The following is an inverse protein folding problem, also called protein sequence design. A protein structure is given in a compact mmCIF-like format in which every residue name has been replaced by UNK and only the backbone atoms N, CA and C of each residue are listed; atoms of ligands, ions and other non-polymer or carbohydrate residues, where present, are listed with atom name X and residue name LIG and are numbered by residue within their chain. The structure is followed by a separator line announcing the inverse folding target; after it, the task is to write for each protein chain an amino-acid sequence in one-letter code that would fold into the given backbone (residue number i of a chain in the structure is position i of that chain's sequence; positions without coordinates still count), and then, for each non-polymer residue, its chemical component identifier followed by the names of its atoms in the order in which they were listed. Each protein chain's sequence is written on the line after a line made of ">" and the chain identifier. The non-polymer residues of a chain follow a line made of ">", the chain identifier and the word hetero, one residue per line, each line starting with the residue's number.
data_IF_896337822317
#
_entry.id   IF_896337822317
#
_cell.length_a   1.000
_cell.length_b   1.000
_cell.length_c   1.000
_cell.angle_alpha   90.00
_cell.angle_beta   90.00
_cell.angle_gamma   90.00
#
_symmetry.space_group_name_H-M   'P 1'
#
loop_
_entity.id
_entity.type
_entity.pdbx_description
1 polymer ?
#
# COMPACT_ATOMS: atom_id res chain seq x y z
N UNK A 1 75.71 20.69 17.60
CA UNK A 1 74.99 21.45 17.23
C UNK A 1 73.74 20.31 16.76
N UNK A 2 72.89 20.19 17.32
CA UNK A 2 71.16 20.49 16.91
C UNK A 2 71.36 19.78 15.69
N UNK A 3 70.00 19.00 15.24
CA UNK A 3 69.16 18.88 15.39
C UNK A 3 68.19 17.54 15.10
N UNK A 4 67.16 17.24 15.97
CA UNK A 4 66.03 16.10 15.07
C UNK A 4 65.35 16.74 13.55
N UNK A 5 64.81 16.00 13.22
CA UNK A 5 63.36 15.54 12.63
C UNK A 5 62.73 14.55 11.62
N UNK A 6 61.79 14.02 12.13
CA UNK A 6 60.75 13.38 11.76
C UNK A 6 60.97 12.11 10.19
N UNK A 7 61.03 10.96 10.68
CA UNK A 7 60.67 10.00 9.64
C UNK A 7 59.21 9.82 9.23
N UNK A 8 58.28 10.30 8.30
CA UNK A 8 57.21 10.04 7.84
C UNK A 8 56.55 8.78 6.95
N UNK A 9 56.02 8.02 8.05
CA UNK A 9 54.99 6.84 7.39
C UNK A 9 54.05 7.30 6.98
N UNK A 10 53.95 7.17 5.32
CA UNK A 10 52.97 7.18 4.71
C UNK A 10 52.33 5.74 4.72
N UNK A 11 51.36 5.40 5.63
CA UNK A 11 50.89 4.18 5.78
C UNK A 11 49.50 4.19 4.79
N UNK A 12 49.44 3.65 3.49
CA UNK A 12 48.19 3.79 2.67
C UNK A 12 47.13 3.12 3.93
N UNK A 13 46.01 3.27 4.20
CA UNK A 13 45.41 2.12 4.58
C UNK A 13 44.14 2.24 3.66
N UNK A 14 44.58 1.08 2.99
CA UNK A 14 43.51 0.69 1.78
C UNK A 14 41.99 0.48 2.92
N UNK A 15 41.24 1.57 2.54
CA UNK A 15 39.68 1.53 3.35
C UNK A 15 39.13 0.17 2.32
N UNK A 16 39.40 -1.05 2.90
CA UNK A 16 38.20 -2.39 2.48
C UNK A 16 37.38 -1.58 3.66
N UNK A 17 36.51 -0.42 3.43
CA UNK A 17 35.08 -0.61 3.90
C UNK A 17 34.01 -1.38 3.23
N UNK A 18 34.00 -2.03 3.94
CA UNK A 18 32.87 -3.22 3.98
C UNK A 18 31.32 -2.21 3.58
N UNK A 19 30.85 -2.51 2.17
CA UNK A 19 29.68 -1.71 2.00
C UNK A 19 28.76 -2.07 3.20
N UNK A 20 28.80 -1.67 4.24
CA UNK A 20 27.93 -2.07 5.31
C UNK A 20 27.08 -0.52 6.34
N UNK A 21 26.17 0.21 5.08
CA UNK A 21 25.64 1.14 5.34
C UNK A 21 24.63 1.88 4.09
N UNK A 22 23.09 0.63 4.15
CA UNK A 22 22.46 1.03 3.72
C UNK A 22 21.01 -0.05 4.23
N UNK A 23 21.20 -0.12 5.39
CA UNK A 23 20.23 -0.80 6.04
C UNK A 23 19.90 -0.72 7.44
N UNK A 24 19.82 0.47 7.52
CA UNK A 24 19.18 0.74 9.32
C UNK A 24 17.85 1.13 8.97
N UNK A 25 16.83 0.37 8.07
CA UNK A 25 15.39 0.68 8.76
C UNK A 25 15.23 1.12 9.96
N UNK A 26 14.29 2.41 9.86
CA UNK A 26 13.91 2.97 10.99
C UNK A 26 12.87 1.75 11.91
N UNK A 27 13.67 1.11 12.80
CA UNK A 27 13.71 -0.10 13.17
C UNK A 27 12.35 0.52 14.81
N UNK A 28 11.11 1.23 14.89
CA UNK A 28 10.22 1.01 15.58
C UNK A 28 10.05 -0.46 16.03
N UNK A 29 8.94 -0.47 16.89
CA UNK A 29 8.88 -2.18 17.31
C UNK A 29 7.42 -1.83 16.42
N UNK A 30 6.90 -2.86 15.91
CA UNK A 30 5.95 -2.79 15.23
C UNK A 30 4.19 -2.28 16.32
N UNK A 31 3.83 -1.46 15.43
CA UNK A 31 2.05 -1.30 15.91
C UNK A 31 0.84 -1.61 15.93
N UNK A 32 0.54 -2.57 16.95
CA UNK A 32 -0.37 -2.67 16.98
C UNK A 32 -2.15 -2.19 17.69
N UNK A 33 -2.66 -1.97 16.77
CA UNK A 33 -4.15 -1.04 17.03
C UNK A 33 -4.91 -1.72 18.40
N UNK A 34 -5.14 -0.46 19.27
CA UNK A 34 -6.03 -1.00 20.63
C UNK A 34 -7.29 -2.28 20.28
N UNK A 35 -7.86 -1.39 19.45
CA UNK A 35 -9.23 -1.75 18.45
C UNK A 35 -8.90 -3.34 18.13
N UNK A 36 -7.76 -4.06 18.05
CA UNK A 36 -7.67 -5.18 17.36
C UNK A 36 -7.67 -5.76 18.54
N UNK A 37 -6.89 -5.89 19.64
CA UNK A 37 -7.45 -6.47 21.34
C UNK A 37 -9.31 -6.82 21.58
N UNK A 38 -9.72 -5.61 21.19
CA UNK A 38 -10.57 -6.00 21.80
C UNK A 38 -11.97 -6.20 20.86
N UNK A 39 -11.64 -6.00 19.55
CA UNK A 39 -12.25 -7.04 18.72
C UNK A 39 -11.91 -8.65 18.43
N UNK A 40 -10.76 -8.57 19.27
CA UNK A 40 -10.72 -10.37 19.14
C UNK A 40 -11.21 -10.90 20.61
N UNK A 41 -11.79 -10.06 21.35
CA UNK A 41 -12.37 -10.23 22.62
C UNK A 41 -13.51 -10.21 22.42
N UNK A 42 -14.35 -9.47 22.03
CA UNK A 42 -15.51 -9.82 21.38
C UNK A 42 -15.92 -10.81 20.22
N UNK A 43 -14.64 -11.11 19.44
CA UNK A 43 -14.76 -12.53 18.32
C UNK A 43 -15.54 -13.56 18.97
N UNK A 44 -16.53 -14.50 18.39
CA UNK A 44 -17.07 -15.67 18.76
C UNK A 44 -16.32 -17.21 18.12
N UNK A 45 -15.07 -16.47 17.17
CA UNK A 45 -14.07 -17.78 16.62
C UNK A 45 -12.62 -16.88 16.99
N UNK A 46 -12.71 -16.17 17.55
CA UNK A 46 -11.33 -15.71 18.30
C UNK A 46 -10.55 -15.01 17.14
N UNK A 47 -10.75 -14.74 16.23
CA UNK A 47 -10.20 -14.31 14.94
C UNK A 47 -10.94 -12.93 14.93
N UNK A 48 -9.96 -11.99 14.24
CA UNK A 48 -10.53 -10.51 13.44
C UNK A 48 -9.91 -10.60 12.47
N UNK A 49 -10.38 -9.76 11.37
CA UNK A 49 -9.74 -9.98 10.01
C UNK A 49 -8.65 -8.13 10.33
N UNK A 50 -7.60 -8.37 9.59
CA UNK A 50 -6.33 -7.08 9.61
C UNK A 50 -5.59 -6.80 8.43
N UNK A 51 -5.41 -5.80 8.34
CA UNK A 51 -4.45 -5.07 7.77
C UNK A 51 -2.82 -5.01 8.16
N UNK A 52 -2.08 -6.19 8.17
CA UNK A 52 -0.53 -5.96 8.46
C UNK A 52 0.50 -5.30 7.37
N UNK A 53 0.87 -4.01 7.80
CA UNK A 53 1.28 -3.32 6.90
C UNK A 53 3.18 -3.27 7.45
N UNK A 54 3.94 -3.85 6.19
CA UNK A 54 5.08 -4.19 6.76
C UNK A 54 6.02 -3.31 6.54
N UNK A 55 7.43 -3.34 6.88
CA UNK A 55 8.43 -2.72 7.23
C UNK A 55 8.91 -2.10 5.61
N UNK A 56 8.58 -0.67 5.53
CA UNK A 56 8.83 -0.69 3.92
C UNK A 56 10.08 -0.69 3.53
N UNK A 57 10.47 -1.82 2.49
CA UNK A 57 11.74 -2.03 1.62
C UNK A 57 11.50 -0.73 0.64
N UNK A 58 12.96 -0.28 0.60
CA UNK A 58 13.20 0.55 -0.26
C UNK A 58 13.36 -0.52 -1.24
N UNK A 59 13.66 -1.00 -2.23
CA UNK A 59 14.17 -1.05 -3.85
C UNK A 59 14.18 0.61 -3.90
N UNK A 60 15.12 0.95 -4.47
CA UNK A 60 15.60 2.11 -5.39
C UNK A 60 13.59 2.86 -5.64
N UNK A 61 13.77 3.71 -5.93
CA UNK A 61 12.45 4.04 -6.71
C UNK A 61 12.63 3.80 -7.89
N UNK A 62 13.50 4.05 -8.54
CA UNK A 62 13.68 3.55 -10.08
C UNK A 62 13.93 2.19 -10.41
N UNK A 63 13.68 1.59 -9.20
CA UNK A 63 13.82 0.42 -9.84
C UNK A 63 12.66 -0.28 -10.00
N UNK A 64 13.55 -1.52 -11.18
CA UNK A 64 12.31 -1.82 -12.11
C UNK A 64 10.91 -2.50 -11.68
N UNK A 65 9.76 -2.09 -11.81
CA UNK A 65 8.61 -3.25 -11.13
C UNK A 65 8.93 -4.23 -10.50
N UNK A 66 8.96 -5.57 -11.51
CA UNK A 66 9.27 -6.36 -11.50
C UNK A 66 9.91 -6.98 -9.90
N UNK A 67 11.59 -6.19 -9.89
CA UNK A 67 12.29 -6.47 -8.79
C UNK A 67 11.23 -5.54 -7.58
N UNK A 68 10.36 -4.94 -7.81
CA UNK A 68 9.89 -4.29 -6.68
C UNK A 68 9.03 -5.03 -5.94
N UNK A 69 8.37 -5.66 -6.60
CA UNK A 69 7.16 -6.46 -6.58
C UNK A 69 8.31 -7.74 -6.04
N UNK A 70 8.95 -8.78 -6.44
CA UNK A 70 9.72 -9.59 -5.99
C UNK A 70 10.49 -8.97 -4.49
N UNK A 71 11.03 -8.01 -4.48
CA UNK A 71 11.11 -7.29 -2.90
C UNK A 71 9.67 -7.64 -2.26
N UNK A 72 8.49 -7.02 -2.24
CA UNK A 72 7.68 -7.45 -1.74
C UNK A 72 7.24 -8.99 -1.05
N UNK A 73 7.54 -9.69 -2.41
CA UNK A 73 6.97 -11.11 -1.34
C UNK A 73 8.17 -11.83 -1.02
N UNK A 74 9.20 -11.20 -0.99
CA UNK A 74 10.43 -11.99 -0.32
C UNK A 74 10.32 -11.27 1.31
N UNK A 75 9.43 -10.03 1.54
CA UNK A 75 8.94 -10.01 2.46
C UNK A 75 7.93 -10.62 3.34
N UNK A 76 7.30 -10.82 2.36
CA UNK A 76 5.84 -11.62 2.74
C UNK A 76 5.94 -12.71 3.45
N UNK A 77 6.70 -13.40 2.13
CA UNK A 77 7.17 -15.08 2.65
C UNK A 77 8.00 -15.32 3.43
N UNK A 78 8.96 -14.26 4.01
CA UNK A 78 9.65 -14.48 5.70
C UNK A 78 8.55 -14.16 6.90
N UNK A 79 7.83 -13.09 6.72
CA UNK A 79 6.60 -13.10 7.72
C UNK A 79 5.47 -14.11 7.83
N UNK A 80 5.21 -14.42 6.45
CA UNK A 80 4.65 -15.72 6.50
C UNK A 80 5.41 -16.85 7.54
N UNK A 81 6.40 -17.02 7.03
CA UNK A 81 7.28 -18.20 7.25
C UNK A 81 7.55 -18.53 8.88
N UNK A 82 6.89 -17.90 9.70
CA UNK A 82 6.77 -17.80 11.35
C UNK A 82 5.22 -17.95 11.90
N UNK A 83 4.20 -18.00 10.40
CA UNK A 83 2.94 -17.97 11.39
C UNK A 83 2.61 -20.08 10.33
N UNK A 84 1.28 -20.31 11.89
CA UNK A 84 0.62 -21.34 11.04
C UNK A 84 -0.66 -20.78 10.54
N UNK A 85 -1.56 -21.77 9.92
CA UNK A 85 -2.84 -21.43 8.83
C UNK A 85 -3.50 -21.02 10.12
N UNK A 86 -3.46 -21.69 11.38
CA UNK A 86 -4.41 -21.81 12.39
C UNK A 86 -4.20 -20.48 12.75
N UNK A 87 -3.22 -19.35 12.83
CA UNK A 87 -2.41 -18.20 13.56
C UNK A 87 -3.11 -17.18 12.60
N UNK A 88 -2.46 -17.24 11.38
CA UNK A 88 -3.27 -16.43 10.24
C UNK A 88 -3.64 -16.70 8.89
N UNK A 89 -4.58 -16.63 8.43
CA UNK A 89 -5.54 -17.04 7.00
C UNK A 89 -5.19 -15.79 6.14
N UNK A 90 -4.28 -15.91 5.26
CA UNK A 90 -4.19 -15.27 4.27
C UNK A 90 -5.26 -15.29 3.64
N UNK A 91 -5.88 -13.78 3.43
CA UNK A 91 -6.53 -13.56 2.51
C UNK A 91 -6.35 -12.65 1.10
N UNK A 92 -5.49 -11.76 0.77
CA UNK A 92 -4.79 -10.98 0.14
C UNK A 92 -3.17 -11.01 0.33
N UNK A 93 -2.44 -10.80 -1.01
CA UNK A 93 -1.21 -10.04 -0.90
C UNK A 93 -0.87 -9.28 -1.62
N UNK A 94 -0.80 -7.85 -1.51
CA UNK A 94 -0.46 -6.88 -1.93
C UNK A 94 0.59 -7.31 -2.91
N UNK A 95 1.11 -6.97 -4.34
CA UNK A 95 2.15 -6.82 -5.31
C UNK A 95 2.95 -5.92 -4.90
N UNK A 96 2.42 -4.59 -5.14
CA UNK A 96 2.92 -2.96 -4.95
C UNK A 96 3.17 -2.47 -3.77
N UNK A 97 2.51 -2.94 -2.84
CA UNK A 97 2.41 -2.61 -1.35
C UNK A 97 2.91 -3.53 -0.95
N UNK A 98 3.79 -3.31 0.27
CA UNK A 98 4.27 -4.39 1.33
C UNK A 98 3.02 -4.27 2.27
N UNK A 99 2.15 -5.21 2.33
CA UNK A 99 1.08 -5.54 3.00
C UNK A 99 0.60 -6.83 3.09
N UNK A 100 -0.86 -7.49 3.89
CA UNK A 100 -0.92 -8.27 4.12
C UNK A 100 -2.30 -8.48 4.68
N UNK A 101 -3.53 -9.30 4.31
CA UNK A 101 -4.71 -9.20 4.66
C UNK A 101 -4.63 -10.45 4.99
N UNK A 102 -5.78 -10.74 6.27
CA UNK A 102 -5.82 -12.19 6.61
C UNK A 102 -6.97 -11.94 8.05
N UNK A 103 -7.22 -13.01 8.15
CA UNK A 103 -7.83 -13.71 9.54
C UNK A 103 -6.62 -14.00 10.82
N UNK A 104 -6.73 -13.39 11.49
CA UNK A 104 -6.08 -13.20 12.64
C UNK A 104 -6.44 -13.66 13.88
N UNK A 105 -5.85 -14.94 14.72
CA UNK A 105 -6.10 -14.78 15.72
C UNK A 105 -5.30 -14.13 16.96
N UNK A 106 -5.05 -14.40 18.42
CA UNK A 106 -4.48 -13.57 19.62
C UNK A 106 -3.04 -14.08 19.53
N UNK A 107 -3.07 -15.22 19.07
CA UNK A 107 -1.03 -15.94 18.50
C UNK A 107 -0.53 -15.45 17.57
N UNK A 108 -1.18 -15.27 16.55
CA UNK A 108 -0.86 -14.72 15.18
C UNK A 108 -0.27 -13.46 15.71
N UNK A 109 -0.96 -12.78 16.30
CA UNK A 109 -1.03 -11.08 16.91
C UNK A 109 0.66 -11.18 17.67
N UNK A 110 0.67 -11.63 18.51
CA UNK A 110 1.65 -11.76 19.38
C UNK A 110 2.97 -12.26 18.37
N UNK A 111 2.88 -13.48 17.31
CA UNK A 111 4.28 -13.25 16.87
C UNK A 111 4.56 -12.21 15.76
N UNK A 112 3.40 -11.99 15.22
CA UNK A 112 3.73 -10.58 13.95
C UNK A 112 3.97 -9.26 14.89
N UNK A 113 3.53 -9.33 16.00
CA UNK A 113 4.17 -7.66 16.86
C UNK A 113 5.47 -7.91 17.44
N UNK A 114 6.37 -9.47 17.65
CA UNK A 114 8.03 -9.15 17.85
C UNK A 114 8.70 -9.05 16.02
N UNK A 115 7.60 -9.50 15.45
CA UNK A 115 8.60 -9.51 13.85
C UNK A 115 8.82 -8.48 13.20
N UNK A 116 10.55 -8.13 12.84
CA UNK A 116 11.32 -7.37 12.79
C UNK A 116 10.88 -6.53 10.84
N UNK A 117 10.39 -7.33 10.67
CA UNK A 117 9.51 -7.11 9.28
C UNK A 117 8.27 -6.36 9.29
N UNK A 118 7.30 -6.53 10.50
CA UNK A 118 6.31 -5.87 10.42
C UNK A 118 6.07 -4.01 11.27
N UNK A 119 5.36 -3.29 10.53
CA UNK A 119 5.27 -2.00 10.89
C UNK A 119 4.39 -1.87 11.57
N UNK A 120 2.93 -2.38 11.03
CA UNK A 120 1.90 -2.11 11.94
C UNK A 120 0.56 -3.17 11.61
N UNK A 121 0.44 -3.97 12.40
CA UNK A 121 -0.83 -4.39 12.54
C UNK A 121 -2.51 -3.67 12.97
N UNK A 122 -3.16 -3.66 11.94
CA UNK A 122 -4.56 -2.85 12.29
C UNK A 122 -6.14 -3.55 12.08
N UNK A 123 -6.87 -3.26 12.56
CA UNK A 123 -7.95 -3.94 11.75
C UNK A 123 -7.98 -3.89 10.49
N UNK A 124 -8.67 -4.71 9.79
CA UNK A 124 -8.64 -4.07 7.86
C UNK A 124 -10.18 -3.91 7.88
N UNK A 125 -10.52 -2.78 8.65
CA UNK A 125 -11.49 -2.07 9.11
C UNK A 125 -11.94 -1.23 7.53
N UNK A 126 -13.16 -0.85 7.51
CA UNK A 126 -13.30 -0.04 6.24
C UNK A 126 -12.14 1.54 6.39
N UNK A 127 -11.39 1.54 5.52
CA UNK A 127 -10.60 3.25 5.01
C UNK A 127 -12.03 4.15 4.65
N UNK A 128 -12.88 4.61 5.23
CA UNK A 128 -13.77 5.59 4.32
C UNK A 128 -12.59 6.26 4.49
N UNK A 129 -12.87 6.69 2.90
CA UNK A 129 -13.48 7.77 2.10
C UNK A 129 -14.62 8.13 2.84
N UNK A 130 -14.66 9.43 3.67
CA UNK A 130 -16.20 9.58 4.49
C UNK A 130 -17.00 9.63 3.16
N UNK A 131 -17.71 9.10 2.36
CA UNK A 131 -18.42 8.76 1.33
C UNK A 131 -19.71 9.20 2.17
N UNK A 132 -20.05 8.21 2.77
CA UNK A 132 -21.06 8.13 3.99
C UNK A 132 -21.56 9.49 4.78
N UNK A 133 -20.43 10.09 4.82
CA UNK A 133 -20.01 11.97 5.20
C UNK A 133 -20.37 12.97 4.00
N UNK A 134 -19.93 12.81 2.78
CA UNK A 134 -19.32 14.06 2.14
C UNK A 134 -20.28 13.50 0.81
N UNK A 135 -20.98 12.26 0.90
CA UNK A 135 -21.86 12.19 -0.80
C UNK A 135 -23.60 12.84 -0.06
N UNK A 136 -23.78 12.29 1.29
CA UNK A 136 -24.94 13.80 1.58
C UNK A 136 -24.51 14.86 2.04
N UNK A 137 -23.58 15.02 2.53
CA UNK A 137 -22.97 16.29 2.56
C UNK A 137 -23.05 17.47 1.83
N UNK A 138 -22.40 16.97 0.06
CA UNK A 138 -22.63 17.75 -1.12
C UNK A 138 -23.86 17.26 -1.80
N UNK A 139 -25.30 16.77 -1.27
CA UNK A 139 -26.13 16.29 -1.52
C UNK A 139 -26.11 15.51 -2.84
N UNK A 140 -25.02 14.78 -3.32
CA UNK A 140 -24.72 13.35 -4.47
C UNK A 140 -25.64 12.45 -4.41
N UNK A 141 -25.81 12.24 -3.11
CA UNK A 141 -26.67 10.60 -2.68
C UNK A 141 -28.44 11.47 -3.33
N UNK A 142 -28.92 13.08 -2.85
CA UNK A 142 -30.23 13.18 -3.33
C UNK A 142 -30.13 13.25 -5.22
N UNK A 143 -29.05 12.91 -5.63
CA UNK A 143 -28.92 13.41 -7.18
C UNK A 143 -29.16 12.35 -7.92
N UNK A 144 -28.32 11.05 -7.17
CA UNK A 144 -28.53 9.78 -7.61
C UNK A 144 -29.72 9.42 -7.18
N UNK A 145 -30.15 9.40 -6.15
CA UNK A 145 -31.52 8.46 -5.63
C UNK A 145 -32.95 9.17 -6.47
N UNK A 146 -32.79 10.89 -6.22
CA UNK A 146 -34.06 11.44 -6.66
C UNK A 146 -34.43 11.48 -8.51
N UNK A 147 -33.22 11.80 -8.75
CA UNK A 147 -33.01 12.12 -10.45
C UNK A 147 -32.13 10.81 -11.14
N UNK A 148 -32.04 9.78 -10.64
CA UNK A 148 -30.67 8.41 -11.33
C UNK A 148 -29.52 8.80 -11.94
N UNK A 149 -28.91 10.06 -11.49
CA UNK A 149 -27.71 10.39 -12.32
C UNK A 149 -26.52 10.26 -11.00
N UNK A 150 -25.40 8.88 -12.08
CA UNK A 150 -24.52 8.38 -11.39
C UNK A 150 -23.94 8.26 -12.12
N UNK A 151 -23.59 9.00 -13.23
CA UNK A 151 -22.05 9.29 -14.22
C UNK A 151 -22.12 8.16 -15.16
N UNK A 152 -23.00 7.06 -15.06
CA UNK A 152 -23.35 6.41 -16.52
C UNK A 152 -23.01 7.13 -18.30
N UNK A 153 -22.29 6.39 -18.81
CA UNK A 153 -22.31 6.59 -19.65
C UNK A 153 -20.86 8.54 -19.80
N UNK A 154 -20.61 8.39 -18.58
CA UNK A 154 -19.56 9.90 -18.59
C UNK A 154 -18.26 8.86 -17.87
N UNK A 155 -16.75 9.29 -18.80
CA UNK A 155 -15.57 8.99 -18.34
C UNK A 155 -14.71 10.26 -17.55
N UNK A 156 -14.34 9.94 -16.81
CA UNK A 156 -13.66 10.94 -15.67
C UNK A 156 -12.07 10.66 -16.30
N UNK A 157 -11.30 11.81 -16.25
CA UNK A 157 -9.48 11.24 -16.73
C UNK A 157 -9.06 11.91 -15.30
N UNK A 158 -8.49 10.86 -14.22
CA UNK A 158 -7.76 11.10 -12.80
C UNK A 158 -6.23 10.96 -13.68
N UNK A 159 -5.23 12.20 -13.16
CA UNK A 159 -4.15 12.12 -13.12
C UNK A 159 -3.30 12.03 -12.02
N UNK A 160 -2.58 11.37 -11.93
CA UNK A 160 -2.51 10.67 -10.32
C UNK A 160 -1.67 9.98 -10.28
N UNK A 161 -1.24 8.82 -9.54
CA UNK A 161 0.03 8.35 -9.55
C UNK A 161 -0.36 6.74 -9.93
N UNK A 162 -1.87 7.00 -10.58
CA UNK A 162 -2.58 5.30 -11.42
C UNK A 162 -3.77 5.01 -10.26
N UNK A 163 -3.85 3.57 -10.77
CA UNK A 163 -5.37 3.10 -10.46
C UNK A 163 -4.70 1.59 -9.90
N UNK A 164 -5.36 0.93 -9.09
CA UNK A 164 -5.19 -0.34 -8.82
C UNK A 164 -6.21 -1.05 -9.68
N UNK A 165 -5.98 -1.67 -11.02
CA UNK A 165 -6.55 -2.60 -11.82
C UNK A 165 -7.74 -3.54 -11.07
N UNK A 166 -6.52 -4.28 -10.40
CA UNK A 166 -7.40 -5.10 -9.55
C UNK A 166 -8.52 -5.37 -8.47
N UNK A 167 -8.41 -3.99 -8.57
CA UNK A 167 -9.55 -3.56 -6.50
C UNK A 167 -10.64 -4.37 -6.94
N UNK A 168 -11.28 -4.98 -6.10
CA UNK A 168 -12.69 -5.43 -6.40
C UNK A 168 -13.23 -4.55 -6.33
N UNK A 169 -13.47 -3.31 -5.75
CA UNK A 169 -14.00 -2.35 -6.09
C UNK A 169 -14.63 -1.03 -7.08
N UNK A 170 -13.27 -1.69 -8.09
CA UNK A 170 -12.91 -0.90 -8.94
C UNK A 170 -13.14 -0.94 -10.21
N UNK A 171 -12.99 -2.23 -10.38
CA UNK A 171 -12.94 -2.60 -12.08
C UNK A 171 -13.96 -2.89 -12.62
N UNK A 172 -15.68 -2.49 -12.20
CA UNK A 172 -16.43 -2.42 -13.26
C UNK A 172 -16.21 -1.56 -14.31
N UNK A 173 -15.36 -0.10 -13.73
CA UNK A 173 -15.10 1.46 -13.91
C UNK A 173 -13.66 1.74 -14.48
N UNK A 174 -13.17 0.91 -14.58
CA UNK A 174 -12.20 1.08 -15.92
C UNK A 174 -12.31 1.31 -17.12
N UNK A 175 -11.72 2.60 -17.74
CA UNK A 175 -12.14 2.67 -19.45
C UNK A 175 -11.04 2.51 -19.95
N UNK A 176 -10.93 1.73 -20.94
CA UNK A 176 -10.00 1.67 -21.73
C UNK A 176 -9.11 2.71 -22.15
N UNK A 177 -7.67 2.59 -21.90
CA UNK A 177 -6.52 3.09 -22.36
C UNK A 177 -5.85 3.70 -21.72
N UNK A 178 -5.51 3.29 -20.53
CA UNK A 178 -5.18 3.96 -19.26
C UNK A 178 -3.74 4.23 -20.03
N UNK A 179 -3.16 4.95 -19.52
CA UNK A 179 -1.49 5.29 -19.26
C UNK A 179 -0.60 6.13 -18.88
N UNK A 180 0.58 6.44 -19.19
CA UNK A 180 1.40 6.50 -18.04
C UNK A 180 2.87 7.40 -18.60
N UNK A 181 2.12 8.47 -18.18
CA UNK A 181 3.90 10.03 -18.15
C UNK A 181 4.81 9.64 -17.55
N UNK A 182 6.11 9.23 -17.55
CA UNK A 182 6.67 9.26 -15.94
C UNK A 182 7.78 9.68 -16.59
N UNK A 183 8.70 10.37 -15.77
CA UNK A 183 10.03 10.58 -16.04
C UNK A 183 10.38 11.81 -17.75
N UNK A 184 10.16 12.79 -17.39
CA UNK A 184 10.46 13.96 -18.74
C UNK A 184 10.45 13.25 -19.78
N UNK A 185 9.10 12.20 -20.05
CA UNK A 185 8.40 12.00 -21.32
C UNK A 185 9.57 10.73 -21.83
N UNK A 186 10.21 10.10 -21.17
CA UNK A 186 10.94 8.90 -21.63
C UNK A 186 10.53 7.71 -20.78
N UNK A 187 9.45 7.68 -20.20
CA UNK A 187 8.74 6.78 -19.66
C UNK A 187 7.05 7.08 -20.22
N UNK A 188 6.70 6.35 -21.34
CA UNK A 188 5.18 6.91 -22.11
C UNK A 188 4.64 5.52 -22.07
N UNK A 189 4.34 4.90 -21.96
CA UNK A 189 3.77 3.66 -22.47
C UNK A 189 1.61 3.48 -22.10
N UNK A 190 1.34 2.33 -22.29
CA UNK A 190 -0.31 1.69 -21.75
C UNK A 190 0.20 1.31 -20.17
N UNK A 191 -0.52 1.24 -19.84
CA UNK A 191 -0.97 1.02 -18.74
C UNK A 191 -0.83 2.09 -17.32
N UNK A 192 -1.18 2.31 -16.30
CA UNK A 192 -1.45 2.98 -15.23
C UNK A 192 -1.79 2.49 -14.15
N UNK A 193 -1.05 1.21 -13.76
CA UNK A 193 -0.95 0.78 -12.45
C UNK A 193 -0.57 1.93 -11.37
N UNK A 194 -1.26 1.57 -10.16
CA UNK A 194 -0.76 2.47 -9.19
C UNK A 194 0.57 1.78 -8.29
N UNK A 195 1.50 2.53 -7.87
CA UNK A 195 2.19 1.81 -6.75
C UNK A 195 2.36 2.52 -5.83
N UNK A 196 1.38 3.84 -5.71
CA UNK A 196 1.56 4.60 -4.50
C UNK A 196 0.22 4.49 -3.43
N UNK A 197 -1.04 4.42 -4.51
CA UNK A 197 -2.74 3.70 -3.84
C UNK A 197 -2.90 5.55 -3.60
N UNK A 198 -2.55 6.57 -3.78
CA UNK A 198 -3.17 8.23 -3.74
C UNK A 198 -4.31 7.67 -4.71
N UNK A 199 -4.06 7.41 -6.22
CA UNK A 199 -4.38 7.73 -7.19
C UNK A 199 -5.77 7.01 -7.14
N UNK A 200 -5.94 5.57 -6.40
CA UNK A 200 -6.09 4.54 -6.37
C UNK A 200 -7.36 5.36 -5.39
N UNK A 201 -6.82 5.49 -4.62
CA UNK A 201 -8.32 6.12 -3.13
C UNK A 201 -8.86 7.50 -3.90
N UNK A 202 -8.31 8.08 -4.67
CA UNK A 202 -8.99 9.02 -5.38
C UNK A 202 -10.26 8.42 -6.34
N UNK A 203 -9.35 7.60 -6.97
CA UNK A 203 -10.82 6.77 -8.00
C UNK A 203 -11.93 6.24 -7.10
N UNK A 204 -11.59 6.08 -6.17
CA UNK A 204 -12.15 5.39 -5.41
C UNK A 204 -13.50 6.75 -4.73
N UNK A 205 -13.01 7.63 -4.76
CA UNK A 205 -14.04 8.81 -3.95
C UNK A 205 -15.09 8.73 -5.36
N UNK A 206 -14.51 8.53 -6.26
CA UNK A 206 -15.67 9.00 -7.35
C UNK A 206 -16.56 7.41 -8.06
N UNK A 207 -15.78 6.73 -7.93
CA UNK A 207 -16.27 5.86 -8.66
C UNK A 207 -16.88 4.43 -8.06
N UNK A 208 -16.44 4.27 -6.52
CA UNK A 208 -16.14 2.95 -5.92
C UNK A 208 -18.13 2.61 -5.40
N UNK A 209 -18.39 1.15 -5.90
CA UNK A 209 -19.88 0.70 -6.28
C UNK A 209 -21.04 0.37 -4.75
N UNK A 210 -19.86 0.29 -3.81
CA UNK A 210 -20.31 -0.10 -2.36
C UNK A 210 -20.26 -1.35 -2.08
N UNK A 211 -19.16 -2.40 -2.93
CA UNK A 211 -19.09 -3.44 -2.16
C UNK A 211 -18.11 -3.79 -1.16
N UNK A 212 -17.40 -2.74 -0.81
CA UNK A 212 -15.97 -3.06 0.23
C UNK A 212 -16.13 -1.50 1.11
N UNK A 213 -16.37 -0.36 0.46
CA UNK A 213 -16.53 0.59 1.00
C UNK A 213 -18.00 1.69 0.30
N UNK A 214 -18.61 2.63 1.36
CA UNK A 214 -19.42 3.76 0.47
C UNK A 214 -19.39 4.10 -0.64
N UNK A 215 -20.61 3.88 -1.32
CA UNK A 215 -20.95 4.45 -2.25
C UNK A 215 -19.85 5.83 -2.81
N UNK A 216 -19.78 5.74 -4.18
CA UNK A 216 -18.82 7.01 -4.69
C UNK A 216 -19.47 7.95 -5.05
N UNK A 217 -19.15 9.29 -5.48
CA UNK A 217 -20.13 10.43 -5.69
C UNK A 217 -20.89 10.02 -7.46
N UNK A 218 -20.34 9.37 -8.50
CA UNK A 218 -20.47 8.98 -9.67
C UNK A 218 -19.83 7.34 -9.88
N UNK A 219 -20.80 6.56 -9.33
CA UNK A 219 -20.78 5.21 -9.00
C UNK A 219 -20.81 4.56 -10.58
N UNK A 220 -21.30 5.12 -11.45
CA UNK A 220 -21.69 4.07 -12.76
C UNK A 220 -20.86 4.86 -13.56
N UNK A 221 -19.80 6.07 -13.34
CA UNK A 221 -18.64 6.65 -14.60
C UNK A 221 -17.34 5.89 -14.75
N UNK A 222 -17.44 5.59 -16.01
CA UNK A 222 -15.96 5.01 -16.05
C UNK A 222 -14.58 6.01 -15.69
N UNK A 223 -13.46 5.57 -14.98
CA UNK A 223 -12.41 6.10 -14.61
C UNK A 223 -11.36 5.85 -16.22
N UNK A 224 -10.77 7.24 -16.58
CA UNK A 224 -9.44 7.00 -17.29
C UNK A 224 -8.18 7.15 -16.90
N UNK A 225 -7.55 6.08 -16.03
CA UNK A 225 -6.05 6.49 -15.23
C UNK A 225 -5.69 6.97 -16.25
N UNK A 226 -4.82 8.12 -15.52
CA UNK A 226 -3.42 9.01 -16.32
C UNK A 226 -2.42 9.12 -15.23
N UNK A 227 -1.02 7.96 -14.90
CA UNK A 227 -0.54 7.77 -14.49
C UNK A 227 0.80 8.93 -15.03
N UNK A 228 1.23 10.32 -13.61
CA UNK A 228 1.86 11.34 -14.20
C UNK A 228 2.75 11.46 -12.73
N UNK A 229 2.80 10.77 -11.63
CA UNK A 229 3.50 10.40 -10.75
C UNK A 229 3.69 9.53 -10.04
N UNK A 230 4.80 9.25 -9.34
CA UNK A 230 5.62 7.90 -8.73
C UNK A 230 5.36 8.00 -7.19
#
# INVERSE_FOLDING_TARGET
>A
MKAFLAIAFITAVTLTGVVASALAADRTAPVVEAAVFDQLAASTDGRVYVLVVLTKLRPEPSAPLAARMSAVDAVQDRVLSVLEASEFQVVYRYQTFAALTGWINASGVAKLSAHPDVRSIGLNGEVRAQLNVSVPFINADLVQNNLGVTGAGVTVAVLDTGIDTDHPDLSDNIAAGAQHFLDDGGDIGAGAEDDNGHGTNVSGIITVGGVVASVGVAPDADILAVKVLD
#
